data_IF_907762982516
#
_entry.id   IF_907762982516
#
_cell.length_a   1.000
_cell.length_b   1.000
_cell.length_c   1.000
_cell.angle_alpha   90.00
_cell.angle_beta   90.00
_cell.angle_gamma   90.00
#
_symmetry.space_group_name_H-M   'P 1'
#
loop_
_entity.id
_entity.type
_entity.pdbx_description
1 polymer ?
#
# COMPACT_ATOMS: atom_id res chain seq x y z
N UNK A 1 -5.63 2.20 -16.66
CA UNK A 1 -6.56 1.44 -17.33
C UNK A 1 -7.75 1.45 -15.72
N UNK A 2 -7.22 1.27 -14.65
CA UNK A 2 -7.70 1.03 -13.47
C UNK A 2 -8.60 2.18 -13.28
N UNK A 3 -7.85 3.72 -13.45
CA UNK A 3 -8.93 4.89 -12.92
C UNK A 3 -10.37 5.04 -14.09
N UNK A 4 -10.10 4.53 -15.42
CA UNK A 4 -11.14 4.49 -16.30
C UNK A 4 -12.30 3.39 -15.79
N UNK A 5 -11.97 2.74 -15.19
CA UNK A 5 -12.91 1.37 -14.03
C UNK A 5 -13.61 2.02 -13.10
N UNK A 6 -13.10 2.79 -12.34
CA UNK A 6 -13.70 3.78 -11.08
C UNK A 6 -14.38 5.20 -11.83
N UNK A 7 -13.95 5.75 -13.02
CA UNK A 7 -14.75 6.63 -13.55
C UNK A 7 -16.29 6.13 -13.78
N UNK A 8 -16.07 4.90 -14.66
CA UNK A 8 -17.74 4.07 -14.87
C UNK A 8 -18.21 3.67 -13.92
N UNK A 9 -17.79 3.91 -12.96
CA UNK A 9 -18.43 3.64 -11.30
C UNK A 9 -18.56 1.53 -11.25
N UNK A 10 -17.30 1.12 -11.39
CA UNK A 10 -17.07 0.02 -11.49
C UNK A 10 -16.47 -0.73 -9.72
N UNK A 11 -15.67 0.90 -8.96
CA UNK A 11 -15.11 0.83 -8.11
C UNK A 11 -15.86 0.09 -6.95
N UNK A 12 -17.23 -0.18 -6.71
CA UNK A 12 -17.77 -0.69 -5.19
C UNK A 12 -17.82 -2.63 -6.08
N UNK A 13 -17.98 -3.07 -7.08
CA UNK A 13 -17.89 -3.91 -7.18
C UNK A 13 -16.62 -5.01 -7.53
N UNK A 14 -15.64 -3.82 -7.47
CA UNK A 14 -14.67 -4.39 -6.94
C UNK A 14 -13.83 -4.32 -5.69
N UNK A 15 -14.67 -4.03 -4.43
CA UNK A 15 -14.78 -4.30 -2.98
C UNK A 15 -13.90 -2.96 -3.07
N UNK A 16 -13.90 -1.70 -3.78
CA UNK A 16 -13.02 -0.43 -3.43
C UNK A 16 -14.29 0.41 -2.61
N UNK A 17 -13.93 1.14 -1.47
CA UNK A 17 -14.69 1.99 -1.25
C UNK A 17 -15.44 3.03 -1.79
N UNK A 18 -16.13 3.72 -1.88
CA UNK A 18 -16.90 4.43 -2.49
C UNK A 18 -15.88 6.05 -2.79
N UNK A 19 -15.01 6.30 -1.86
CA UNK A 19 -14.21 7.54 -1.69
C UNK A 19 -12.47 7.14 -1.64
N UNK A 20 -11.93 6.78 -2.64
CA UNK A 20 -10.77 6.61 -3.42
C UNK A 20 -9.81 7.92 -3.16
N UNK A 21 -8.30 7.45 -2.90
CA UNK A 21 -7.39 8.16 -3.19
C UNK A 21 -6.84 8.69 -4.31
N UNK A 22 -7.53 8.95 -5.49
CA UNK A 22 -6.93 8.60 -6.52
C UNK A 22 -5.92 9.77 -6.71
N UNK A 23 -5.58 10.89 -5.72
CA UNK A 23 -4.38 11.47 -6.22
C UNK A 23 -2.94 10.76 -5.61
N UNK A 24 -3.07 9.99 -5.03
CA UNK A 24 -2.07 9.25 -3.90
C UNK A 24 -1.77 8.24 -5.57
N UNK A 25 -2.68 7.42 -5.63
CA UNK A 25 -2.85 6.29 -6.52
C UNK A 25 -1.87 6.51 -8.15
N UNK A 26 -2.51 8.38 -8.35
CA UNK A 26 -1.51 8.97 -9.55
C UNK A 26 -0.38 9.03 -9.35
N UNK A 27 -0.43 9.44 -8.24
CA UNK A 27 1.23 9.68 -7.47
C UNK A 27 2.47 8.45 -7.25
N UNK A 28 1.75 7.49 -6.88
CA UNK A 28 2.39 6.45 -7.66
C UNK A 28 2.26 5.49 -8.66
N UNK A 29 1.85 5.88 -9.43
CA UNK A 29 1.85 5.24 -11.18
C UNK A 29 3.11 6.31 -11.52
N UNK A 30 3.10 7.27 -11.01
CA UNK A 30 4.10 8.53 -11.68
C UNK A 30 5.26 7.87 -11.37
N UNK A 31 6.01 7.48 -9.75
CA UNK A 31 7.10 7.57 -9.80
C UNK A 31 7.60 6.06 -9.86
N UNK A 32 6.83 4.48 -10.17
CA UNK A 32 7.38 3.20 -10.41
C UNK A 32 6.30 2.64 -10.82
N UNK A 33 6.62 2.02 -12.47
CA UNK A 33 5.83 1.14 -13.26
C UNK A 33 5.87 -0.21 -12.92
N UNK A 34 6.77 -0.54 -12.31
CA UNK A 34 7.33 -1.58 -11.72
C UNK A 34 6.72 -1.68 -9.77
N UNK A 35 6.12 -1.55 -9.27
CA UNK A 35 5.64 -2.12 -7.98
C UNK A 35 4.26 -3.16 -7.91
N UNK A 36 4.67 -3.50 -6.91
CA UNK A 36 4.05 -4.98 -6.43
C UNK A 36 2.26 -4.45 -6.46
N UNK A 37 1.40 -5.00 -7.24
CA UNK A 37 -0.14 -4.52 -7.50
C UNK A 37 -0.70 -4.45 -6.20
N UNK A 38 -0.19 -4.81 -4.89
CA UNK A 38 -0.88 -4.37 -3.66
C UNK A 38 -0.39 -3.04 -2.86
N UNK A 39 0.82 -2.50 -3.55
CA UNK A 39 1.42 -0.89 -3.43
C UNK A 39 0.63 -0.24 -4.34
N UNK A 40 -0.28 -0.29 -5.47
CA UNK A 40 -0.81 0.35 -6.27
C UNK A 40 -2.56 0.28 -5.63
N UNK A 41 -3.01 -1.03 -5.12
CA UNK A 41 -4.10 -1.10 -4.30
C UNK A 41 -4.54 -0.34 -3.23
N UNK A 42 -3.74 -0.24 -2.19
CA UNK A 42 -3.01 0.39 -0.96
C UNK A 42 -3.00 1.93 -1.09
N UNK A 43 -2.54 2.67 -2.20
CA UNK A 43 -2.48 3.79 -3.06
C UNK A 43 -4.15 4.58 -3.19
N UNK A 44 -4.48 3.74 -3.20
CA UNK A 44 -6.53 4.10 -3.31
C UNK A 44 -7.24 4.25 -2.11
N UNK A 45 -6.44 3.72 -0.97
CA UNK A 45 -7.09 3.77 0.26
C UNK A 45 -6.55 4.31 1.28
N UNK A 46 -8.00 4.87 1.68
CA UNK A 46 -7.33 6.25 2.86
C UNK A 46 -6.80 5.70 4.36
N UNK A 47 -6.82 4.23 4.66
CA UNK A 47 -7.22 4.16 5.96
C UNK A 47 -6.63 2.09 6.37
N UNK A 48 -6.29 1.66 7.47
CA UNK A 48 -6.71 0.42 7.60
C UNK A 48 -7.60 -0.43 7.52
N UNK A 49 -8.72 0.02 8.18
CA UNK A 49 -9.77 -0.29 7.92
C UNK A 49 -10.53 -0.36 6.39
N UNK A 50 -9.99 0.27 5.53
CA UNK A 50 -10.70 0.22 4.08
C UNK A 50 -9.90 -1.21 3.73
N UNK A 51 -8.59 -1.13 4.09
CA UNK A 51 -7.46 -2.30 3.82
C UNK A 51 -8.54 -3.41 3.97
N UNK A 52 -9.05 -3.65 5.09
CA UNK A 52 -9.05 -4.65 5.91
C UNK A 52 -10.78 -5.23 5.59
N UNK A 53 -11.48 -4.45 5.01
CA UNK A 53 -12.81 -4.15 4.61
C UNK A 53 -12.93 -4.86 3.08
N UNK A 54 -11.69 -4.01 2.18
CA UNK A 54 -11.52 -4.72 0.66
C UNK A 54 -11.26 -6.52 1.08
N UNK A 55 -10.15 -6.58 1.84
CA UNK A 55 -9.26 -7.64 2.01
C UNK A 55 -10.80 -8.82 2.25
N UNK A 56 -12.00 -8.39 3.09
CA UNK A 56 -12.63 -9.22 3.73
C UNK A 56 -13.93 -9.28 1.98
N UNK A 57 -13.91 -8.91 1.56
CA UNK A 57 -14.49 -8.70 -0.11
C UNK A 57 -14.01 -9.38 -1.07
N UNK A 58 -12.66 -9.68 -1.29
CA UNK A 58 -11.53 -10.17 -2.40
C UNK A 58 -10.79 -11.55 -1.72
N UNK A 59 -10.46 -11.54 -0.59
CA UNK A 59 -10.09 -12.44 0.09
C UNK A 59 -8.60 -12.03 -0.90
N UNK A 60 -7.70 -11.53 -0.14
CA UNK A 60 -6.43 -11.87 -0.68
C UNK A 60 -5.29 -12.90 0.29
N UNK A 61 -4.21 -13.19 -0.31
CA UNK A 61 -3.34 -13.98 0.74
C UNK A 61 -3.14 -13.22 1.90
N UNK A 62 -2.52 -13.67 3.33
CA UNK A 62 -2.32 -13.06 4.28
C UNK A 62 -1.48 -11.96 3.74
N UNK A 63 0.19 -12.75 3.06
CA UNK A 63 1.15 -11.74 2.48
C UNK A 63 0.59 -10.51 1.67
N UNK A 64 -0.41 -9.92 1.49
CA UNK A 64 -1.39 -8.91 0.27
C UNK A 64 -1.35 -8.49 1.55
N UNK A 65 -2.29 -9.09 2.23
CA UNK A 65 -3.26 -7.87 3.55
C UNK A 65 -2.07 -7.55 4.18
N UNK A 66 -1.29 -8.18 4.63
CA UNK A 66 -0.38 -7.21 5.65
C UNK A 66 0.36 -6.31 4.76
N UNK A 67 1.13 -6.37 3.57
CA UNK A 67 1.56 -5.48 2.94
C UNK A 67 0.87 -4.37 2.80
N UNK A 68 -0.51 -4.09 3.01
CA UNK A 68 -1.34 -3.33 2.06
C UNK A 68 -1.27 -2.50 3.56
N UNK A 69 -1.53 -2.73 4.47
CA UNK A 69 -1.62 -2.61 5.82
C UNK A 69 -0.19 -1.77 5.96
N UNK A 70 0.93 -2.60 6.12
CA UNK A 70 2.14 -1.50 5.95
C UNK A 70 2.33 -1.05 5.66
N UNK A 71 1.76 -0.80 4.21
CA UNK A 71 2.22 0.14 3.26
C UNK A 71 1.28 1.73 4.23
N UNK A 72 0.30 1.77 4.49
CA UNK A 72 -1.02 2.81 4.80
C UNK A 72 -0.43 3.16 5.99
N UNK A 73 0.07 2.24 6.68
CA UNK A 73 0.66 2.99 8.20
C UNK A 73 1.80 3.68 8.23
N UNK A 74 2.96 3.05 6.77
CA UNK A 74 4.28 3.82 7.00
C UNK A 74 4.41 4.79 5.82
N UNK A 75 3.71 4.81 5.09
CA UNK A 75 3.52 5.87 3.56
C UNK A 75 4.13 7.16 4.26
N UNK A 76 3.08 8.23 5.18
CA UNK A 76 3.44 9.60 5.85
C UNK A 76 4.49 9.63 6.50
N UNK A 77 5.64 8.30 7.05
CA UNK A 77 7.10 8.45 7.81
C UNK A 77 8.03 8.81 7.12
N UNK A 78 8.09 8.66 6.18
CA UNK A 78 9.12 8.79 5.42
C UNK A 78 9.92 10.02 5.37
N UNK A 79 8.88 11.13 5.34
CA UNK A 79 9.38 12.58 5.18
C UNK A 79 9.91 13.67 6.21
N UNK A 80 9.88 13.03 7.52
CA UNK A 80 9.67 13.87 8.63
C UNK A 80 11.46 13.42 9.15
N UNK A 81 11.87 12.74 9.16
CA UNK A 81 13.11 12.37 9.33
C UNK A 81 14.46 12.62 8.62
N UNK A 82 15.18 13.21 9.40
CA UNK A 82 16.45 13.62 8.59
C UNK A 82 17.41 12.28 8.14
N UNK A 83 17.06 11.61 8.85
CA UNK A 83 17.81 9.92 8.16
C UNK A 83 16.51 9.14 8.07
N UNK A 84 15.94 9.23 7.20
CA UNK A 84 14.64 8.27 6.77
C UNK A 84 14.92 6.40 6.77
N UNK A 85 16.29 6.56 6.37
CA UNK A 85 16.94 4.98 6.35
C UNK A 85 17.13 4.22 7.51
N UNK A 86 17.13 5.12 8.54
CA UNK A 86 17.44 4.59 9.98
C UNK A 86 15.90 3.31 10.57
N UNK A 87 14.63 4.19 10.50
CA UNK A 87 13.30 3.89 10.48
C UNK A 87 12.96 2.30 10.10
N UNK A 88 13.59 2.32 8.65
CA UNK A 88 13.49 1.11 8.21
C UNK A 88 14.88 0.00 8.44
N UNK A 89 15.91 0.39 9.03
CA UNK A 89 17.04 -0.34 9.40
C UNK A 89 16.00 -1.23 10.89
N UNK A 90 15.45 -0.10 12.00
CA UNK A 90 15.25 -0.65 13.23
C UNK A 90 14.10 -1.21 12.78
N UNK A 91 13.19 -1.36 11.61
CA UNK A 91 12.06 -2.10 12.02
C UNK A 91 12.87 -3.57 11.06
N UNK A 92 13.57 -3.59 10.59
CA UNK A 92 13.91 -5.12 9.97
C UNK A 92 14.57 -5.99 11.51
N UNK A 93 15.69 -4.98 11.94
CA UNK A 93 16.06 -5.40 13.13
C UNK A 93 15.37 -6.05 14.73
N UNK A 94 14.06 -5.07 14.58
CA UNK A 94 13.26 -5.06 15.42
C UNK A 94 11.66 -5.92 15.39
N UNK A 95 11.37 -6.08 14.15
CA UNK A 95 10.55 -7.21 13.86
C UNK A 95 10.29 -8.48 13.90
N UNK A 96 9.16 -9.19 14.24
CA UNK A 96 8.83 -10.33 14.01
C UNK A 96 9.17 -11.24 13.01
N UNK A 97 8.80 -10.41 11.79
CA UNK A 97 8.87 -10.76 10.80
C UNK A 97 10.00 -11.70 10.02
N UNK A 98 10.36 -12.63 8.87
CA UNK A 98 11.12 -12.94 8.23
C UNK A 98 12.03 -11.99 7.57
N UNK A 99 13.14 -10.97 7.92
CA UNK A 99 14.01 -10.50 7.62
C UNK A 99 13.93 -10.15 5.61
N UNK A 100 13.53 -11.43 5.05
CA UNK A 100 13.46 -11.18 3.20
C UNK A 100 12.02 -10.66 3.60
N UNK A 101 11.34 -10.80 4.12
CA UNK A 101 9.59 -10.46 3.84
C UNK A 101 9.70 -9.03 4.13
N UNK A 102 10.22 -8.79 5.78
CA UNK A 102 10.49 -7.13 5.86
C UNK A 102 10.46 -6.51 4.91
N UNK A 103 11.99 -7.24 4.19
CA UNK A 103 12.98 -5.92 3.14
C UNK A 103 11.87 -5.66 1.80
N UNK A 104 10.91 -7.14 1.46
CA UNK A 104 10.25 -6.67 0.31
C UNK A 104 9.08 -5.87 0.80
N UNK A 105 8.83 -5.62 1.72
CA UNK A 105 7.84 -4.99 1.93
C UNK A 105 8.19 -3.21 2.16
N UNK A 106 9.55 -3.10 2.74
CA UNK A 106 10.47 -1.74 3.02
C UNK A 106 10.16 -1.36 1.57
N UNK A 107 10.91 -2.07 0.87
CA UNK A 107 11.22 -1.98 -1.12
C UNK A 107 10.09 -1.76 -1.87
N UNK A 108 8.78 -1.95 -1.27
CA UNK A 108 7.28 -1.68 -2.15
C UNK A 108 7.37 -0.25 -1.69
N UNK A 109 7.14 -0.14 0.25
CA UNK A 109 7.00 0.90 0.55
C UNK A 109 7.58 2.47 -0.15
N UNK A 110 9.31 1.94 -0.24
CA UNK A 110 9.95 3.06 -1.06
C UNK A 110 10.15 3.38 -2.48
N UNK A 111 9.18 2.28 -3.23
CA UNK A 111 9.06 2.68 -4.52
C UNK A 111 7.76 3.23 -4.93
N UNK A 112 6.79 4.07 -3.85
CA UNK A 112 5.78 4.65 -3.98
C UNK A 112 6.06 6.22 -4.32
#
# INVERSE_FOLDING_TARGET
MTLKMIDVGLAPYMGLPDNLNVAEFNRVLNVSEECHPMTKIAALLHSEDEMLDFHKRVKLSAYERDLGIFIIQHRHSVSSDPHPLRLYQNLLLFSKLKANQMREYINELLRR
#
